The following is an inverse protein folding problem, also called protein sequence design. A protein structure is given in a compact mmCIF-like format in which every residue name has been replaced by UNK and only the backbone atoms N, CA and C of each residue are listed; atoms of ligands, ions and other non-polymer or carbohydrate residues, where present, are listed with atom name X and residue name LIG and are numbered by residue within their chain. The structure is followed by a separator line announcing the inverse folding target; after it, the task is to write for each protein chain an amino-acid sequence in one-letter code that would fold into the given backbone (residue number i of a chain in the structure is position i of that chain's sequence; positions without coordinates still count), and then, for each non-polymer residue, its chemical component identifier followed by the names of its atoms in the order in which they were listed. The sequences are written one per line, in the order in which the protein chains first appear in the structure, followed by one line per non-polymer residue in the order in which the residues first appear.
data_IF_164970732499
#
_entry.id   IF_164970732499
#
_cell.length_a   1.000
_cell.length_b   1.000
_cell.length_c   1.000
_cell.angle_alpha   90.00
_cell.angle_beta   90.00
_cell.angle_gamma   90.00
#
_symmetry.space_group_name_H-M   'P 1'
#
loop_
_entity.id
_entity.type
_entity.pdbx_description
1 polymer ?
#
# COMPACT_ATOMS: atom_id res chain seq x y z
N UNK A 1 19.43 24.41 -10.64
CA UNK A 1 18.53 23.44 -11.19
C UNK A 1 17.28 24.76 -11.77
N UNK A 2 17.10 24.73 -13.26
CA UNK A 2 16.15 25.39 -13.48
C UNK A 2 14.94 25.11 -13.12
N UNK A 3 13.86 26.09 -12.92
CA UNK A 3 12.62 25.55 -11.93
C UNK A 3 11.69 24.73 -13.22
N UNK A 4 10.66 24.06 -12.48
CA UNK A 4 9.56 23.69 -13.54
C UNK A 4 8.21 24.73 -13.43
N UNK A 5 7.53 25.25 -14.73
CA UNK A 5 6.23 25.57 -14.70
C UNK A 5 5.35 24.94 -15.04
N UNK A 6 4.38 24.09 -14.05
CA UNK A 6 3.26 23.11 -14.76
C UNK A 6 1.98 24.23 -14.76
N UNK A 7 1.62 24.35 -16.18
CA UNK A 7 0.21 25.32 -16.11
C UNK A 7 -0.75 23.77 -16.38
N UNK A 8 -1.90 24.18 -15.52
CA UNK A 8 -2.53 23.22 -15.78
C UNK A 8 -4.55 23.78 -15.76
N UNK A 9 -5.48 22.95 -16.51
CA UNK A 9 -6.63 23.42 -16.51
C UNK A 9 -7.72 23.30 -15.36
N UNK A 10 -7.19 22.16 -14.81
CA UNK A 10 -7.68 21.66 -13.55
C UNK A 10 -6.97 20.86 -12.64
N UNK A 11 -6.85 21.35 -11.47
CA UNK A 11 -5.89 20.33 -10.11
C UNK A 11 -6.55 20.57 -9.51
N UNK A 12 -6.80 19.15 -9.13
CA UNK A 12 -6.80 18.33 -7.63
C UNK A 12 -5.66 18.61 -6.71
N UNK A 13 -5.70 19.50 -5.44
CA UNK A 13 -4.47 19.58 -4.59
C UNK A 13 -4.24 18.65 -3.78
N UNK A 14 -5.24 17.68 -3.42
CA UNK A 14 -5.49 16.98 -1.71
C UNK A 14 -5.54 17.51 -0.85
N UNK A 15 -5.31 18.90 -1.34
CA UNK A 15 -6.06 19.77 0.25
C UNK A 15 -7.31 19.59 0.99
N UNK A 16 -8.45 19.48 0.21
CA UNK A 16 -9.61 18.82 0.10
C UNK A 16 -10.12 17.88 -0.85
N UNK A 17 -11.70 17.98 -1.28
CA UNK A 17 -12.48 17.45 -2.02
C UNK A 17 -12.76 18.20 -3.09
N UNK A 18 -12.13 19.09 -3.75
CA UNK A 18 -12.43 20.66 -4.53
C UNK A 18 -11.61 20.39 -5.37
N UNK A 19 -11.77 20.50 -7.07
CA UNK A 19 -10.72 20.99 -8.11
C UNK A 19 -10.49 22.44 -7.84
N UNK A 20 -9.54 23.25 -8.06
CA UNK A 20 -9.22 24.61 -8.62
C UNK A 20 -8.99 24.45 -9.96
N UNK A 21 -9.16 25.46 -10.79
CA UNK A 21 -9.38 25.82 -12.04
C UNK A 21 -7.86 26.69 -12.78
N UNK A 22 -7.11 26.65 -14.25
CA UNK A 22 -6.65 27.50 -13.90
C UNK A 22 -5.37 28.06 -13.21
N UNK A 23 -4.56 26.93 -12.91
CA UNK A 23 -3.40 26.80 -11.94
C UNK A 23 -2.58 26.66 -12.28
N UNK A 24 -1.23 27.51 -12.07
CA UNK A 24 0.08 27.14 -12.04
C UNK A 24 0.83 26.22 -11.06
N UNK A 25 2.27 24.89 -11.11
CA UNK A 25 2.97 24.73 -10.24
C UNK A 25 4.13 24.92 -10.66
N UNK A 26 5.02 25.38 -9.83
CA UNK A 26 6.49 26.37 -10.00
C UNK A 26 7.48 24.74 -9.24
N UNK A 27 8.14 24.64 -9.48
CA UNK A 27 8.93 23.53 -8.85
C UNK A 27 10.50 23.84 -8.72
N UNK A 28 10.91 24.04 -7.85
CA UNK A 28 12.16 24.05 -7.44
C UNK A 28 13.19 23.30 -6.11
N UNK A 29 14.11 22.61 -7.13
CA UNK A 29 14.67 21.76 -6.28
C UNK A 29 14.15 20.49 -5.84
N UNK A 30 12.62 20.11 -6.53
CA UNK A 30 12.20 19.00 -6.23
C UNK A 30 10.86 19.29 -5.21
N UNK A 31 10.62 20.45 -4.76
CA UNK A 31 9.74 21.04 -3.80
C UNK A 31 8.66 22.04 -4.18
N UNK A 32 7.63 22.34 -4.51
CA UNK A 32 6.88 23.12 -4.53
C UNK A 32 6.70 24.23 -4.28
N UNK A 33 7.34 25.58 -4.76
CA UNK A 33 7.60 27.12 -4.79
C UNK A 33 6.64 27.89 -4.71
N UNK A 34 5.46 27.38 -5.62
CA UNK A 34 4.57 27.99 -5.90
C UNK A 34 3.26 27.00 -6.26
N UNK A 35 1.97 27.13 -5.58
CA UNK A 35 0.41 26.47 -6.52
C UNK A 35 -0.48 27.51 -6.06
N UNK A 36 -1.22 28.08 -7.58
CA UNK A 36 -2.19 28.94 -7.47
C UNK A 36 -2.18 29.63 -8.76
N UNK A 37 -3.08 30.19 -8.82
CA UNK A 37 -3.74 30.84 -10.05
C UNK A 37 -2.80 31.48 -10.72
N UNK A 38 -2.89 31.14 -12.36
CA UNK A 38 -1.77 31.14 -13.47
C UNK A 38 -1.45 32.54 -13.47
N UNK A 39 -2.88 33.60 -13.21
CA UNK A 39 -2.46 34.73 -13.17
C UNK A 39 -1.75 35.36 -12.63
N UNK A 40 -1.30 34.99 -11.19
CA UNK A 40 -0.60 35.01 -10.13
C UNK A 40 0.64 34.58 -9.92
N UNK A 41 1.09 33.57 -10.97
CA UNK A 41 2.19 33.39 -11.09
C UNK A 41 3.57 33.42 -11.31
N UNK A 42 4.21 33.63 -10.59
CA UNK A 42 6.11 33.57 -10.78
C UNK A 42 6.12 33.80 -12.38
N UNK A 43 6.78 34.24 -12.94
CA UNK A 43 7.05 34.33 -14.59
C UNK A 43 8.51 33.57 -15.21
N UNK A 44 8.06 32.27 -15.57
CA UNK A 44 9.26 31.92 -16.24
C UNK A 44 10.83 32.46 -16.44
N UNK A 45 11.71 31.94 -15.83
CA UNK A 45 12.79 32.91 -16.24
C UNK A 45 13.18 31.56 -17.29
N UNK A 46 14.75 32.69 -17.82
CA UNK A 46 15.56 32.04 -18.92
C UNK A 46 16.07 30.61 -18.29
N UNK A 47 16.12 29.55 -18.82
CA UNK A 47 16.39 28.30 -18.99
C UNK A 47 15.38 27.39 -18.00
N UNK A 48 14.11 28.20 -17.53
CA UNK A 48 13.06 27.15 -17.19
C UNK A 48 12.32 26.76 -18.01
N UNK A 49 11.52 25.65 -16.99
CA UNK A 49 11.13 24.50 -18.17
C UNK A 49 9.53 24.93 -17.76
N UNK A 50 8.91 24.79 -18.98
CA UNK A 50 7.31 25.51 -18.93
C UNK A 50 6.54 23.99 -19.65
N UNK A 51 5.72 23.71 -18.79
CA UNK A 51 4.79 22.49 -19.59
C UNK A 51 3.66 22.86 -19.24
N UNK A 52 2.64 23.14 -20.19
CA UNK A 52 1.36 23.32 -19.96
C UNK A 52 0.40 21.72 -20.71
N UNK A 53 -0.15 21.67 -19.20
CA UNK A 53 -0.80 20.10 -19.42
C UNK A 53 -2.39 20.37 -20.04
N UNK A 54 -2.70 21.35 -20.56
CA UNK A 54 -4.09 21.67 -21.34
C UNK A 54 -5.17 21.46 -20.34
N UNK A 55 -5.89 20.35 -20.72
CA UNK A 55 -6.88 19.88 -20.00
C UNK A 55 -6.73 18.52 -19.17
N UNK A 56 -5.58 18.16 -19.55
CA UNK A 56 -5.79 16.82 -18.66
C UNK A 56 -5.65 17.66 -16.72
N UNK A 57 -6.00 16.29 -16.02
CA UNK A 57 -6.11 16.30 -15.00
C UNK A 57 -4.77 16.08 -13.98
N UNK A 58 -4.30 17.32 -13.02
CA UNK A 58 -3.62 17.13 -12.34
C UNK A 58 -3.69 16.71 -10.99
N UNK A 59 -2.94 15.77 -10.11
CA UNK A 59 -3.22 15.41 -8.97
C UNK A 59 -1.95 15.05 -7.91
N UNK A 60 -2.09 14.93 -7.14
CA UNK A 60 -0.50 14.48 -5.99
C UNK A 60 -0.51 13.09 -6.48
N UNK A 61 0.40 12.34 -6.60
CA UNK A 61 0.90 11.38 -6.87
C UNK A 61 0.19 10.22 -5.42
N UNK A 62 -0.11 8.57 -5.84
CA UNK A 62 -0.57 8.09 -5.50
C UNK A 62 0.29 7.92 -4.12
N UNK A 63 -0.63 7.46 -2.40
CA UNK A 63 -0.14 6.84 -2.15
C UNK A 63 -0.40 5.80 -1.37
N UNK A 64 0.05 4.37 -1.53
CA UNK A 64 -0.04 3.24 -1.24
C UNK A 64 0.61 2.65 0.11
N UNK A 65 -0.19 2.43 1.04
CA UNK A 65 0.21 1.95 2.25
C UNK A 65 0.13 0.31 2.50
N UNK A 66 -0.25 -0.36 1.69
CA UNK A 66 -0.09 -2.06 1.62
C UNK A 66 0.84 -2.51 0.87
N UNK A 67 2.01 -2.77 0.72
CA UNK A 67 2.55 -3.73 -0.27
C UNK A 67 3.99 -4.80 0.07
N UNK A 68 4.05 -5.68 -0.92
CA UNK A 68 5.21 -6.70 0.35
C UNK A 68 6.53 -6.65 -1.20
N UNK A 69 7.38 -5.64 -1.20
CA UNK A 69 8.40 -5.73 -2.02
C UNK A 69 9.15 -6.91 -2.43
N UNK A 70 8.81 -7.89 -0.88
CA UNK A 70 9.84 -9.08 -1.28
C UNK A 70 9.31 -10.32 -2.06
N UNK A 71 7.83 -10.52 -2.21
CA UNK A 71 7.11 -11.62 -2.23
C UNK A 71 7.29 -11.38 -3.99
N UNK A 72 7.37 -10.87 -4.67
CA UNK A 72 7.96 -10.21 -6.25
C UNK A 72 6.75 -11.53 -7.25
N UNK A 73 5.39 -11.26 -6.94
CA UNK A 73 4.34 -12.01 -7.57
C UNK A 73 4.31 -13.11 -6.99
N UNK A 74 4.31 -13.97 -6.12
CA UNK A 74 4.42 -15.03 -5.55
C UNK A 74 2.87 -15.13 -5.49
N UNK A 75 2.84 -16.97 -5.90
CA UNK A 75 1.93 -17.60 -5.73
C UNK A 75 1.32 -18.49 -4.59
N UNK A 76 2.34 -18.68 -3.72
CA UNK A 76 1.99 -19.85 -3.02
C UNK A 76 3.06 -18.87 -1.74
N UNK A 77 2.76 -19.35 -0.51
CA UNK A 77 3.92 -19.09 0.77
C UNK A 77 5.04 -19.60 -0.06
N UNK A 78 5.38 -21.12 -0.32
CA UNK A 78 6.48 -21.71 -0.46
C UNK A 78 7.57 -20.44 -1.41
N UNK A 79 6.72 -20.14 -1.96
CA UNK A 79 7.68 -19.00 -3.53
C UNK A 79 8.21 -17.73 -2.94
N UNK A 80 7.06 -17.14 -1.92
CA UNK A 80 7.58 -16.22 -0.72
C UNK A 80 8.79 -16.68 0.13
N UNK A 81 8.66 -17.44 0.66
CA UNK A 81 9.93 -17.94 1.92
C UNK A 81 11.04 -18.86 1.56
N UNK A 82 10.60 -20.08 0.64
CA UNK A 82 11.70 -20.82 0.38
C UNK A 82 13.11 -20.88 -0.68
N UNK A 83 11.79 -20.69 -1.96
CA UNK A 83 12.50 -20.60 -3.46
C UNK A 83 13.82 -19.71 -3.84
N UNK A 84 13.62 -18.80 -3.21
CA UNK A 84 14.43 -17.24 -2.99
C UNK A 84 15.52 -16.97 -2.14
N UNK A 85 16.52 -16.46 -2.71
CA UNK A 85 17.67 -15.96 -1.65
C UNK A 85 17.13 -14.45 -1.62
N UNK A 86 17.47 -13.99 -0.64
CA UNK A 86 17.16 -12.48 -0.09
C UNK A 86 18.00 -11.60 -0.86
N UNK A 87 19.36 -11.79 -1.70
CA UNK A 87 19.71 -10.92 -2.68
C UNK A 87 18.95 -10.86 -4.16
N UNK A 88 18.33 -12.04 -4.15
CA UNK A 88 17.25 -12.12 -5.40
C UNK A 88 16.24 -11.35 -5.41
N UNK A 89 15.49 -11.53 -4.26
CA UNK A 89 14.73 -10.78 -3.23
C UNK A 89 14.47 -9.35 -3.56
N UNK A 90 15.89 -8.66 -3.07
CA UNK A 90 16.00 -7.50 -3.41
C UNK A 90 15.88 -6.72 -4.43
N UNK A 91 16.99 -7.26 -5.62
CA UNK A 91 17.31 -7.25 -7.01
C UNK A 91 15.71 -6.60 -7.48
N UNK A 92 14.69 -7.87 -7.42
CA UNK A 92 13.45 -8.22 -7.77
C UNK A 92 12.41 -6.88 -7.48
N UNK A 93 12.59 -6.79 -6.17
CA UNK A 93 11.87 -5.47 -5.30
C UNK A 93 12.26 -4.35 -5.91
N UNK A 94 13.58 -4.05 -6.40
CA UNK A 94 14.03 -2.95 -6.68
C UNK A 94 13.36 -2.69 -8.05
N UNK A 95 13.15 -3.92 -9.05
CA UNK A 95 13.07 -3.93 -10.27
C UNK A 95 11.40 -2.93 -10.00
N UNK A 96 10.39 -4.15 -9.29
CA UNK A 96 9.06 -3.75 -9.16
C UNK A 96 8.74 -2.44 -8.66
N UNK A 97 9.46 -2.06 -8.06
CA UNK A 97 9.48 -0.57 -7.17
C UNK A 97 9.08 0.41 -8.65
N UNK A 98 10.32 -0.10 -9.32
CA UNK A 98 10.19 1.19 -10.34
C UNK A 98 8.76 0.97 -11.23
N UNK A 99 8.30 -0.21 -11.11
CA UNK A 99 6.88 -0.20 -11.87
C UNK A 99 5.51 0.14 -11.16
N UNK A 100 5.65 0.05 -9.81
CA UNK A 100 5.09 0.97 -8.82
C UNK A 100 5.13 2.22 -8.91
N UNK A 101 6.26 3.26 -9.03
CA UNK A 101 6.21 4.48 -9.47
C UNK A 101 5.33 4.45 -11.29
N UNK A 102 6.07 3.82 -12.03
CA UNK A 102 5.73 3.88 -13.35
C UNK A 102 4.12 4.51 -13.37
N UNK A 103 3.30 3.27 -12.63
CA UNK A 103 1.95 3.58 -12.69
C UNK A 103 0.82 4.34 -11.35
N UNK A 104 2.22 5.62 -10.73
CA UNK A 104 1.33 6.81 -10.46
C UNK A 104 1.60 6.52 -8.98
N UNK A 105 2.09 5.42 -8.63
CA UNK A 105 2.55 5.32 -6.96
C UNK A 105 3.52 6.26 -6.53
N UNK A 106 3.40 7.20 -6.19
CA UNK A 106 5.13 7.92 -5.97
C UNK A 106 5.43 7.80 -4.86
N UNK A 107 4.36 7.12 -3.74
CA UNK A 107 4.93 7.29 -2.21
C UNK A 107 4.27 5.74 -1.70
N UNK A 108 5.03 4.58 -0.97
CA UNK A 108 4.31 3.64 -1.16
C UNK A 108 4.90 2.88 0.71
N UNK A 109 4.18 2.06 1.55
CA UNK A 109 4.54 1.73 2.81
C UNK A 109 4.80 0.04 2.46
N UNK A 110 5.60 -0.54 2.98
CA UNK A 110 6.01 -2.04 2.41
C UNK A 110 6.08 -2.59 4.69
N UNK A 111 5.31 -2.83 4.72
CA UNK A 111 4.85 -3.36 5.95
C UNK A 111 4.97 -4.83 6.44
N UNK A 112 5.85 -5.34 5.63
CA UNK A 112 6.13 -6.73 6.02
C UNK A 112 6.98 -7.54 4.87
N UNK A 113 8.57 -7.98 5.27
CA UNK A 113 9.57 -8.25 4.73
C UNK A 113 9.93 -9.11 4.66
N UNK A 114 10.79 -9.74 4.07
CA UNK A 114 12.40 -10.51 4.38
C UNK A 114 13.45 -9.66 4.35
N UNK A 115 13.92 -9.95 5.91
CA UNK A 115 14.85 -9.29 6.61
C UNK A 115 14.89 -8.08 6.07
N UNK A 116 16.56 -7.16 5.38
CA UNK A 116 15.91 -5.84 5.53
C UNK A 116 15.85 -5.66 4.04
N UNK A 117 15.48 -5.89 3.42
CA UNK A 117 14.80 -5.79 2.00
C UNK A 117 14.50 -4.13 1.64
N UNK A 118 13.10 -4.35 1.78
CA UNK A 118 12.78 -3.08 1.63
C UNK A 118 13.60 -1.72 2.47
N UNK A 119 14.29 -1.44 3.42
CA UNK A 119 15.43 -0.81 3.53
C UNK A 119 16.53 -0.68 3.10
N UNK A 120 16.75 -1.81 2.76
CA UNK A 120 17.82 -1.74 0.86
C UNK A 120 17.33 -0.66 -0.02
N UNK A 121 16.02 -1.39 -0.03
CA UNK A 121 15.36 -0.94 -1.69
C UNK A 121 15.23 0.40 -1.11
N UNK A 122 14.40 1.29 0.05
CA UNK A 122 14.29 2.78 0.00
C UNK A 122 15.48 3.38 0.05
N UNK A 123 16.81 2.82 0.77
CA UNK A 123 18.19 3.30 1.16
C UNK A 123 18.72 4.04 -0.46
N UNK A 124 18.51 2.58 -1.26
CA UNK A 124 19.07 3.08 -2.59
C UNK A 124 18.60 3.55 -3.79
N UNK A 125 16.98 3.92 -3.39
CA UNK A 125 15.97 5.23 -4.16
C UNK A 125 16.58 6.18 -3.47
N UNK A 126 16.22 6.48 -2.14
CA UNK A 126 16.73 7.90 -1.34
C UNK A 126 18.35 8.11 -1.20
N UNK A 127 19.10 7.62 -2.06
CA UNK A 127 20.62 7.69 -2.34
C UNK A 127 20.64 7.99 -3.91
N UNK A 128 19.50 7.87 -4.55
CA UNK A 128 19.37 8.11 -5.96
C UNK A 128 20.20 7.44 -6.95
N UNK A 129 20.59 5.84 -6.42
CA UNK A 129 20.74 4.71 -7.09
C UNK A 129 20.18 4.53 -8.09
N UNK A 130 18.74 4.41 -7.85
CA UNK A 130 17.49 4.00 -8.68
C UNK A 130 16.25 4.73 -8.26
N UNK A 131 15.71 4.64 -9.57
CA UNK A 131 14.62 5.49 -9.90
C UNK A 131 13.24 4.20 -9.10
N UNK A 132 12.40 4.93 -8.29
CA UNK A 132 11.22 4.12 -7.06
C UNK A 132 10.58 5.18 -6.59
N UNK A 133 9.51 4.63 -5.81
CA UNK A 133 8.41 5.68 -4.88
C UNK A 133 9.46 5.76 -3.58
N UNK A 134 9.28 6.82 -2.83
CA UNK A 134 9.22 7.25 -1.56
C UNK A 134 8.90 5.98 -1.07
N UNK A 135 9.70 5.09 0.24
CA UNK A 135 8.93 3.88 0.37
C UNK A 135 9.54 3.92 2.46
N UNK A 136 7.94 3.97 2.94
CA UNK A 136 8.13 3.29 4.50
C UNK A 136 8.49 2.03 4.60
N UNK A 137 9.85 2.03 5.06
CA UNK A 137 10.09 0.30 5.18
C UNK A 137 10.20 -0.24 6.36
N UNK A 138 9.09 -1.57 6.33
CA UNK A 138 9.22 -2.45 7.79
C UNK A 138 10.94 -3.61 7.49
N UNK A 139 10.53 -4.56 8.53
CA UNK A 139 11.15 -5.76 8.50
C UNK A 139 10.30 -6.77 8.80
N UNK A 140 10.56 -7.91 8.60
CA UNK A 140 10.28 -9.19 9.02
C UNK A 140 8.64 -8.30 10.29
N UNK A 141 7.57 -9.18 9.65
CA UNK A 141 6.53 -8.82 10.26
C UNK A 141 6.60 -9.81 11.83
N UNK A 142 6.34 -9.47 13.03
CA UNK A 142 5.97 -9.69 14.12
C UNK A 142 5.32 -10.54 14.25
N UNK A 143 5.30 -11.67 14.55
CA UNK A 143 4.19 -12.89 14.19
C UNK A 143 4.45 -13.85 15.76
N UNK A 144 3.47 -14.48 16.34
CA UNK A 144 3.10 -15.39 17.01
C UNK A 144 2.48 -16.94 16.62
N UNK A 145 2.37 -17.79 17.36
CA UNK A 145 1.53 -18.67 16.97
C UNK A 145 0.69 -18.79 16.89
N UNK A 146 -0.23 -19.17 16.27
CA UNK A 146 -1.92 -19.31 15.26
C UNK A 146 -1.47 -17.38 14.33
N UNK A 147 -0.87 -16.88 14.17
CA UNK A 147 -0.79 -16.03 13.42
C UNK A 147 -0.94 -15.84 11.97
N UNK A 148 -1.23 -14.89 11.40
CA UNK A 148 -1.30 -15.62 9.88
C UNK A 148 -0.14 -16.03 9.47
N UNK A 149 1.25 -15.67 10.03
CA UNK A 149 2.68 -16.01 9.23
C UNK A 149 3.34 -17.59 10.13
N UNK A 150 2.66 -17.74 11.14
CA UNK A 150 3.01 -18.91 11.46
C UNK A 150 1.92 -20.39 10.57
N UNK A 151 2.91 -20.45 9.18
CA UNK A 151 2.31 -21.30 8.32
C UNK A 151 3.47 -22.77 8.42
N UNK A 152 4.99 -22.62 9.38
CA UNK A 152 5.89 -23.34 9.19
C UNK A 152 5.50 -24.76 9.94
N UNK A 153 5.25 -25.99 9.67
CA UNK A 153 5.07 -26.90 10.61
C UNK A 153 5.71 -27.23 11.37
N UNK A 154 5.66 -27.13 13.29
CA UNK A 154 5.85 -26.63 14.39
C UNK A 154 7.54 -27.96 14.42
N UNK A 155 7.65 -29.00 13.76
CA UNK A 155 8.64 -30.08 13.53
C UNK A 155 9.54 -29.27 12.48
N UNK A 156 9.70 -28.34 12.00
CA UNK A 156 10.74 -28.20 10.97
C UNK A 156 11.09 -26.77 11.50
N UNK A 157 9.92 -25.85 12.48
CA UNK A 157 10.47 -24.42 12.62
C UNK A 157 10.17 -23.68 11.62
N UNK A 158 10.08 -22.44 12.26
CA UNK A 158 10.32 -21.10 11.67
C UNK A 158 11.68 -20.32 11.25
N UNK A 159 11.96 -20.92 10.02
CA UNK A 159 13.23 -20.19 9.29
C UNK A 159 13.84 -18.57 9.53
N UNK A 160 14.87 -17.84 10.17
CA UNK A 160 15.47 -16.62 10.30
C UNK A 160 15.36 -15.84 9.36
N UNK A 161 15.20 -16.45 8.22
CA UNK A 161 15.36 -15.67 6.95
C UNK A 161 13.31 -15.43 6.13
N UNK A 162 13.06 -15.89 6.74
CA UNK A 162 11.44 -16.26 6.70
C UNK A 162 10.91 -14.81 7.01
N UNK A 163 9.90 -14.12 6.01
CA UNK A 163 8.97 -12.99 5.92
C UNK A 163 8.46 -12.31 6.95
N UNK A 164 8.69 -13.69 8.38
CA UNK A 164 7.99 -13.13 9.79
C UNK A 164 9.39 -13.44 10.57
N UNK A 165 8.86 -12.74 11.81
CA UNK A 165 9.97 -12.88 12.78
C UNK A 165 8.83 -13.83 13.75
N UNK A 166 8.91 -15.51 14.49
CA UNK A 166 8.03 -15.75 15.14
C UNK A 166 8.53 -15.20 16.77
N UNK A 167 8.18 -14.81 17.58
CA UNK A 167 7.85 -14.34 18.92
C UNK A 167 6.93 -15.37 19.96
N UNK A 168 8.06 -16.01 20.80
CA UNK A 168 7.03 -16.89 21.56
C UNK A 168 7.03 -16.10 23.32
N UNK A 169 7.76 -14.97 23.40
CA UNK A 169 7.75 -14.38 24.41
C UNK A 169 7.37 -12.99 24.41
N UNK A 170 6.87 -12.06 25.50
CA UNK A 170 7.34 -10.56 25.67
C UNK A 170 8.49 -10.05 25.28
N UNK A 171 9.70 -10.56 25.94
CA UNK A 171 10.80 -10.25 26.00
C UNK A 171 11.48 -10.29 24.75
N UNK A 172 11.41 -11.34 24.33
CA UNK A 172 11.91 -11.40 22.18
C UNK A 172 10.79 -10.57 21.44
N UNK A 173 9.51 -10.33 21.93
CA UNK A 173 9.11 -9.43 20.78
C UNK A 173 9.72 -8.06 20.81
N UNK A 174 9.27 -7.69 22.14
CA UNK A 174 10.09 -6.29 22.92
C UNK A 174 11.90 -5.97 22.02
N UNK A 175 12.66 -7.57 22.12
CA UNK A 175 14.03 -7.67 21.65
C UNK A 175 14.18 -7.55 19.84
N UNK A 176 13.13 -8.13 19.72
CA UNK A 176 13.13 -7.33 18.08
C UNK A 176 12.35 -6.60 17.93
N UNK A 177 11.68 -5.57 18.00
CA UNK A 177 11.66 -4.44 17.80
C UNK A 177 12.59 -3.33 18.32
N UNK A 178 13.80 -3.49 19.26
CA UNK A 178 14.63 -2.92 19.52
C UNK A 178 15.36 -2.95 18.09
N UNK A 179 15.85 -4.35 17.60
CA UNK A 179 16.80 -4.92 16.59
C UNK A 179 16.08 -4.10 15.66
N UNK A 180 14.79 -4.20 14.89
CA UNK A 180 14.39 -3.83 13.88
C UNK A 180 14.31 -2.05 13.47
N UNK A 181 14.34 -1.87 14.47
CA UNK A 181 14.73 -0.22 15.16
C UNK A 181 16.15 0.49 14.64
N UNK A 182 16.57 -0.20 15.60
CA UNK A 182 18.32 -0.29 14.95
C UNK A 182 18.43 -0.35 13.92
N UNK A 183 18.07 -1.46 12.91
CA UNK A 183 18.35 -1.88 11.60
C UNK A 183 17.61 -0.04 10.70
N UNK A 184 16.73 0.58 11.16
CA UNK A 184 16.28 1.69 10.90
C UNK A 184 14.91 1.47 10.16
N UNK A 185 14.10 0.82 10.32
CA UNK A 185 12.76 0.76 9.79
C UNK A 185 12.12 2.35 10.53
N UNK A 186 10.94 2.61 9.21
CA UNK A 186 10.28 3.40 9.28
C UNK A 186 8.88 3.16 10.28
N UNK A 187 8.35 1.67 10.31
CA UNK A 187 7.51 1.30 11.24
C UNK A 187 7.74 -0.02 11.78
N UNK A 188 6.68 -0.95 11.84
CA UNK A 188 7.07 -1.69 13.10
C UNK A 188 6.03 -2.62 12.15
N UNK A 189 5.59 -3.78 12.22
CA UNK A 189 4.55 -4.82 11.78
C UNK A 189 3.91 -5.52 12.61
N UNK A 190 2.77 -5.80 13.16
CA UNK A 190 2.65 -7.02 13.98
C UNK A 190 1.10 -7.96 13.27
N UNK A 191 1.59 -8.87 12.93
CA UNK A 191 0.60 -9.87 12.89
C UNK A 191 -0.67 -10.32 14.21
N UNK A 192 -1.37 -9.54 13.99
CA UNK A 192 -2.36 -9.78 15.67
C UNK A 192 -3.18 -11.07 15.48
N UNK A 193 -3.37 -11.66 14.15
CA UNK A 193 -4.41 -12.64 14.04
C UNK A 193 -4.15 -13.23 12.78
N UNK A 194 -4.93 -14.45 12.76
CA UNK A 194 -4.71 -15.38 11.94
C UNK A 194 -5.73 -16.23 11.16
N UNK A 195 -5.90 -17.58 10.93
CA UNK A 195 -6.76 -18.63 10.56
C UNK A 195 -7.61 -18.90 11.65
N UNK A 196 -7.07 -18.54 13.43
CA UNK A 196 -7.61 -19.58 14.46
C UNK A 196 -9.09 -19.27 15.04
N UNK A 197 -10.06 -20.08 15.25
CA UNK A 197 -11.36 -19.57 15.39
C UNK A 197 -11.67 -20.29 16.93
N UNK A 198 -12.56 -19.25 17.26
CA UNK A 198 -13.41 -20.03 18.61
C UNK A 198 -14.68 -20.75 17.90
N UNK A 199 -15.40 -21.77 18.81
CA UNK A 199 -16.50 -22.31 18.30
C UNK A 199 -17.30 -21.91 18.07
N UNK A 200 -17.85 -20.47 18.35
CA UNK A 200 -18.86 -19.78 17.71
C UNK A 200 -18.21 -18.70 16.30
N UNK A 201 -17.01 -19.26 16.06
CA UNK A 201 -16.77 -18.73 14.50
C UNK A 201 -15.73 -17.13 14.84
N UNK A 202 -15.59 -16.94 15.82
CA UNK A 202 -14.55 -15.92 16.11
C UNK A 202 -13.36 -15.93 16.04
N UNK A 203 -11.96 -15.25 15.16
CA UNK A 203 -10.99 -14.79 14.97
C UNK A 203 -10.31 -14.85 16.53
N UNK A 204 -9.66 -15.56 16.98
CA UNK A 204 -8.55 -15.26 18.07
C UNK A 204 -7.22 -14.23 17.89
N UNK A 205 -7.21 -13.34 18.62
CA UNK A 205 -5.89 -12.65 18.76
C UNK A 205 -4.45 -13.90 19.20
N UNK A 206 -3.32 -13.71 17.97
CA UNK A 206 -1.88 -14.33 18.30
C UNK A 206 -1.44 -14.03 19.61
N UNK A 207 -1.82 -12.35 20.17
CA UNK A 207 -1.35 -11.96 20.91
C UNK A 207 -2.39 -11.02 21.91
N UNK A 208 -2.05 -11.20 23.51
CA UNK A 208 -2.72 -10.48 24.71
C UNK A 208 -2.79 -9.53 24.22
N UNK A 209 -3.63 -8.74 25.05
CA UNK A 209 -3.87 -7.22 25.49
C UNK A 209 -2.76 -6.49 25.61
N UNK A 210 -2.50 -7.29 26.87
CA UNK A 210 -1.20 -6.35 27.21
C UNK A 210 0.33 -6.59 26.38
N UNK A 211 0.43 -7.64 25.35
CA UNK A 211 1.59 -7.82 24.78
C UNK A 211 1.70 -7.01 23.75
N UNK A 212 0.03 -6.73 23.07
CA UNK A 212 -0.58 -5.51 22.27
C UNK A 212 0.25 -4.52 22.81
N UNK A 213 -0.05 -3.80 23.66
CA UNK A 213 0.24 -2.74 24.66
C UNK A 213 1.55 -2.40 24.57
N UNK A 214 2.56 -3.42 25.12
CA UNK A 214 3.45 -3.47 25.26
C UNK A 214 4.69 -3.64 24.10
N UNK A 215 4.14 -3.80 22.84
CA UNK A 215 4.86 -3.70 21.55
C UNK A 215 4.70 -2.10 21.59
N UNK A 216 3.26 -2.37 21.23
CA UNK A 216 3.07 -0.45 20.53
C UNK A 216 3.93 0.61 21.08
N UNK A 217 3.66 0.68 22.92
CA UNK A 217 4.69 1.33 23.71
C UNK A 217 6.07 1.59 23.28
N UNK A 218 6.61 0.25 22.86
CA UNK A 218 8.25 0.27 22.79
C UNK A 218 8.25 0.50 21.36
N UNK A 219 7.61 0.45 20.61
CA UNK A 219 7.59 0.87 18.76
C UNK A 219 7.53 2.51 19.07
N UNK A 220 6.67 2.87 19.37
CA UNK A 220 6.88 4.47 19.31
C UNK A 220 7.92 5.38 19.91
N UNK A 221 8.16 4.75 21.64
CA UNK A 221 9.24 4.64 22.26
C UNK A 221 10.78 5.00 21.44
N UNK A 222 10.40 4.33 19.96
CA UNK A 222 11.91 4.34 19.59
C UNK A 222 11.56 5.20 18.09
N UNK A 223 10.04 5.87 18.62
CA UNK A 223 9.72 6.47 16.84
C UNK A 223 9.66 5.93 15.93
N UNK A 224 8.76 4.56 15.81
CA UNK A 224 8.63 4.36 14.40
C UNK A 224 6.64 4.37 15.05
N UNK A 225 6.27 4.19 13.87
CA UNK A 225 4.91 3.61 13.61
C UNK A 225 4.90 1.94 13.76
N UNK A 226 3.37 2.01 14.17
CA UNK A 226 3.04 0.71 13.91
C UNK A 226 1.52 0.42 13.56
N UNK A 227 1.85 -0.64 12.11
CA UNK A 227 0.78 -1.33 11.77
C UNK A 227 1.07 -2.71 11.87
N UNK A 228 -0.73 -2.84 11.68
CA UNK A 228 -1.30 -4.72 12.46
C UNK A 228 -2.11 -4.95 11.00
N UNK A 229 -1.93 -6.37 11.00
CA UNK A 229 -2.94 -7.43 10.69
C UNK A 229 -3.44 -7.73 11.16
N UNK A 230 -4.90 -6.97 11.32
CA UNK A 230 -6.09 -7.63 12.17
C UNK A 230 -7.53 -7.55 11.01
N UNK A 231 -7.57 -8.99 11.08
CA UNK A 231 -9.12 -9.59 10.63
C UNK A 231 -10.12 -9.18 11.68
N UNK A 232 -9.70 -10.05 12.68
CA UNK A 232 -10.87 -10.00 13.64
C UNK A 232 -11.52 -9.28 14.86
N UNK A 233 -12.56 -8.92 15.06
CA UNK A 233 -12.82 -7.93 16.58
C UNK A 233 -12.21 -7.97 17.43
N UNK A 234 -11.62 -9.04 17.88
CA UNK A 234 -10.18 -8.96 19.10
C UNK A 234 -8.90 -8.34 18.38
N UNK A 235 -8.77 -8.94 17.87
CA UNK A 235 -7.36 -8.21 17.29
C UNK A 235 -7.39 -6.77 16.77
N UNK A 236 -8.54 -6.03 16.35
CA UNK A 236 -8.81 -4.68 16.18
C UNK A 236 -9.32 -4.26 17.03
N UNK A 237 -9.76 -4.37 18.60
CA UNK A 237 -9.91 -4.06 19.36
C UNK A 237 -9.05 -3.86 20.72
N UNK A 238 -8.04 -4.62 20.29
CA UNK A 238 -6.71 -4.69 21.10
C UNK A 238 -5.50 -3.63 20.50
N UNK A 239 -5.45 -3.72 18.89
CA UNK A 239 -4.85 -2.62 18.14
C UNK A 239 -5.01 -1.35 18.41
N UNK A 240 -6.49 -1.05 18.68
CA UNK A 240 -7.32 0.40 18.85
C UNK A 240 -6.55 1.03 19.98
N UNK A 241 -6.99 0.16 20.62
CA UNK A 241 -6.50 0.06 22.53
C UNK A 241 -5.49 0.98 22.69
N UNK A 242 -4.55 -0.23 21.77
CA UNK A 242 -2.95 0.09 22.28
C UNK A 242 -2.44 1.36 21.18
N UNK A 243 -3.27 2.03 20.57
CA UNK A 243 -3.22 3.01 19.77
C UNK A 243 -1.56 3.14 18.57
N UNK A 244 -2.33 2.10 17.79
CA UNK A 244 -1.81 1.24 16.54
C UNK A 244 -2.33 2.47 15.74
N UNK A 245 -1.07 2.89 14.88
CA UNK A 245 -1.12 4.13 14.02
C UNK A 245 -1.97 3.26 12.33
N UNK A 246 -1.86 2.46 12.04
CA UNK A 246 -2.56 1.71 10.63
C UNK A 246 -3.09 0.40 11.26
N UNK A 247 -4.73 0.38 11.10
CA UNK A 247 -4.93 -1.31 11.08
C UNK A 247 -5.33 -1.50 9.99
N UNK A 248 -4.93 -2.61 9.24
CA UNK A 248 -5.57 -3.28 7.86
C UNK A 248 -6.38 -4.46 7.95
N UNK A 249 -6.98 -4.63 7.08
CA UNK A 249 -7.99 -5.21 6.97
C UNK A 249 -9.74 -4.90 7.48
N UNK A 250 -9.82 -5.55 8.83
CA UNK A 250 -10.89 -4.96 9.83
C UNK A 250 -12.36 -5.68 9.44
N UNK A 251 -12.17 -6.49 8.61
CA UNK A 251 -13.25 -7.11 8.21
C UNK A 251 -14.50 -7.83 9.07
N UNK A 252 -14.30 -7.75 10.24
CA UNK A 252 -14.93 -8.67 11.16
C UNK A 252 -15.03 -7.58 12.70
N UNK A 253 -14.67 -6.12 12.39
CA UNK A 253 -14.47 -5.37 13.79
C UNK A 253 -16.39 -5.02 13.47
N UNK A 254 -16.49 -4.62 15.25
CA UNK A 254 -17.77 -4.47 15.67
C UNK A 254 -17.88 -2.67 15.88
N UNK A 255 -19.17 -2.09 16.09
CA UNK A 255 -19.50 -0.17 16.23
C UNK A 255 -18.39 -0.17 17.32
N UNK A 256 -17.85 -1.05 18.99
CA UNK A 256 -16.94 -0.68 19.90
C UNK A 256 -15.88 -0.56 19.19
N UNK A 257 -15.05 -1.70 18.07
CA UNK A 257 -13.92 -1.47 17.35
C UNK A 257 -14.22 0.17 16.99
N UNK A 258 -14.64 0.33 16.02
CA UNK A 258 -14.86 1.42 15.24
C UNK A 258 -14.79 2.73 16.67
N UNK A 259 -15.71 3.02 17.35
CA UNK A 259 -15.12 3.49 18.32
C UNK A 259 -13.99 3.96 19.01
N UNK A 260 -13.23 2.78 19.48
CA UNK A 260 -11.90 2.79 19.67
C UNK A 260 -10.77 2.99 18.67
N UNK A 261 -11.14 2.79 17.44
CA UNK A 261 -10.44 3.69 16.39
C UNK A 261 -10.62 4.67 16.21
N UNK A 262 -11.70 5.43 16.58
CA UNK A 262 -11.46 7.04 16.58
C UNK A 262 -11.27 7.61 17.79
N UNK A 263 -11.58 6.71 19.03
CA UNK A 263 -10.56 7.43 20.40
C UNK A 263 -8.90 7.23 19.80
N UNK A 264 -8.59 6.27 19.63
CA UNK A 264 -7.03 6.40 19.23
C UNK A 264 -6.13 7.02 17.91
N UNK A 265 -7.24 7.63 16.81
CA UNK A 265 -6.82 8.45 15.72
C UNK A 265 -6.18 7.09 15.10
N UNK A 266 -6.72 5.80 15.12
CA UNK A 266 -5.87 4.60 13.86
C UNK A 266 -6.71 4.98 12.26
N UNK A 267 -5.42 4.97 11.70
CA UNK A 267 -6.42 4.60 9.90
C UNK A 267 -6.15 3.31 9.69
N UNK A 268 -7.63 3.51 8.79
CA UNK A 268 -7.73 2.17 8.38
C UNK A 268 -7.55 1.76 7.06
N UNK A 269 -6.66 0.54 6.58
CA UNK A 269 -6.76 0.25 4.97
C UNK A 269 -7.32 -0.66 5.05
N UNK A 270 -8.04 -0.94 4.37
CA UNK A 270 -9.26 -2.30 4.22
C UNK A 270 -8.73 -3.35 3.07
N UNK A 271 -7.72 -2.77 2.49
CA UNK A 271 -6.97 -3.73 1.37
C UNK A 271 -7.20 -4.88 0.66
N UNK A 272 -9.04 -4.63 0.30
CA UNK A 272 -10.03 -4.92 -0.36
C UNK A 272 -9.52 -5.50 -1.90
N UNK A 273 -8.68 -5.16 -2.58
CA UNK A 273 -8.09 -5.39 -3.86
C UNK A 273 -7.58 -7.00 -3.62
N UNK A 274 -6.64 -6.70 -2.68
CA UNK A 274 -6.02 -8.68 -3.06
C UNK A 274 -7.46 -9.39 -2.89
N UNK A 275 -8.60 -9.57 -1.93
CA UNK A 275 -9.50 -10.80 -1.98
C UNK A 275 -10.27 -10.19 -3.33
N UNK A 276 -10.78 -9.27 -3.45
CA UNK A 276 -11.44 -8.90 -4.48
C UNK A 276 -11.24 -9.48 -5.80
N UNK A 277 -9.82 -9.27 -6.53
CA UNK A 277 -8.83 -10.01 -7.63
C UNK A 277 -9.15 -11.35 -7.02
N UNK A 278 -9.14 -12.30 -6.21
CA UNK A 278 -9.16 -13.57 -5.64
C UNK A 278 -10.79 -13.89 -5.93
N UNK A 279 -11.22 -12.97 -5.76
CA UNK A 279 -12.83 -13.40 -6.20
C UNK A 279 -13.00 -13.52 -7.79
N UNK A 280 -12.69 -11.98 -8.21
CA UNK A 280 -13.02 -12.10 -9.68
C UNK A 280 -12.02 -12.99 -10.73
N UNK A 281 -10.86 -12.63 -10.50
CA UNK A 281 -9.88 -13.10 -11.27
C UNK A 281 -9.45 -14.39 -11.27
N UNK A 282 -9.52 -15.50 -10.15
CA UNK A 282 -9.17 -16.67 -10.05
C UNK A 282 -9.62 -17.55 -11.15
N UNK A 283 -9.12 -18.31 -11.34
CA UNK A 283 -9.63 -19.81 -12.71
C UNK A 283 -9.70 -21.29 -11.87
N UNK A 284 -10.33 -21.89 -12.23
CA UNK A 284 -10.77 -23.30 -11.92
C UNK A 284 -9.82 -24.14 -11.73
N UNK A 285 -8.64 -24.02 -12.12
CA UNK A 285 -7.25 -24.62 -11.95
C UNK A 285 -6.75 -24.13 -10.94
N UNK A 286 -7.13 -22.88 -10.24
CA UNK A 286 -6.10 -22.18 -9.12
C UNK A 286 -6.45 -22.57 -7.56
N UNK A 287 -5.68 -22.83 -6.85
CA UNK A 287 -5.56 -23.24 -5.64
C UNK A 287 -6.48 -22.71 -4.83
N UNK A 288 -7.13 -21.09 -5.02
CA UNK A 288 -7.98 -20.57 -4.40
C UNK A 288 -9.28 -20.69 -4.59
N UNK A 289 -9.48 -21.54 -5.94
CA UNK A 289 -10.68 -21.90 -6.32
C UNK A 289 -10.93 -23.37 -5.66
N UNK A 290 -10.68 -23.98 -5.89
CA UNK A 290 -10.53 -26.07 -5.61
C UNK A 290 -9.95 -25.71 -3.82
N UNK A 291 -9.84 -24.80 -3.26
CA UNK A 291 -9.59 -24.67 -1.69
C UNK A 291 -11.03 -24.61 -1.28
N UNK A 292 -11.53 -23.71 -1.91
CA UNK A 292 -12.50 -22.77 -1.29
C UNK A 292 -12.35 -21.38 -0.79
N UNK A 293 -10.63 -20.96 -1.40
CA UNK A 293 -10.56 -20.01 -0.63
C UNK A 293 -11.13 -18.68 -1.36
N UNK A 294 -11.22 -18.66 -2.56
CA UNK A 294 -12.11 -17.34 -3.39
C UNK A 294 -13.64 -17.33 -2.78
N UNK A 295 -14.20 -18.61 -2.28
CA UNK A 295 -15.60 -18.11 -1.75
C UNK A 295 -15.57 -17.79 0.16
N UNK A 296 -13.99 -17.70 1.05
CA UNK A 296 -14.06 -17.36 1.82
C UNK A 296 -13.65 -15.53 1.77
N UNK A 297 -13.06 -15.38 0.62
CA UNK A 297 -12.88 -13.86 0.43
C UNK A 297 -13.79 -13.14 -0.02
N UNK A 298 -14.92 -13.98 -1.11
CA UNK A 298 -16.18 -13.26 -1.07
C UNK A 298 -17.32 -12.79 0.08
N UNK A 299 -17.36 -13.76 0.77
CA UNK A 299 -17.88 -13.79 2.18
C UNK A 299 -17.65 -12.59 3.06
N UNK A 300 -16.32 -12.39 3.15
CA UNK A 300 -14.92 -11.38 3.62
C UNK A 300 -15.42 -10.23 3.37
N UNK A 301 -15.53 -10.32 2.01
CA UNK A 301 -15.99 -9.16 1.25
C UNK A 301 -17.21 -8.53 1.19
N UNK A 302 -18.39 -9.41 1.79
CA UNK A 302 -19.50 -9.03 1.70
C UNK A 302 -19.83 -8.35 3.38
N UNK A 303 -19.48 -9.45 4.10
CA UNK A 303 -19.30 -9.17 5.67
C UNK A 303 -18.84 -7.90 6.14
N UNK A 304 -17.10 -7.56 5.51
CA UNK A 304 -16.37 -6.31 5.87
C UNK A 304 -17.00 -5.51 5.44
N UNK A 305 -17.75 -5.04 4.24
CA UNK A 305 -18.12 -3.75 3.53
C UNK A 305 -19.52 -3.47 4.15
N UNK A 306 -20.47 -4.44 4.85
CA UNK A 306 -20.96 -3.88 5.76
C UNK A 306 -20.22 -2.83 6.89
N UNK A 307 -19.70 -3.77 7.81
CA UNK A 307 -19.07 -2.72 8.88
C UNK A 307 -17.98 -1.50 8.36
N UNK A 308 -17.12 -1.49 7.57
CA UNK A 308 -16.36 -0.63 6.79
C UNK A 308 -17.19 0.60 6.19
N UNK A 309 -18.58 0.11 5.95
CA UNK A 309 -19.32 1.51 5.44
C UNK A 309 -19.97 2.31 6.76
N UNK A 310 -19.80 1.64 8.11
CA UNK A 310 -20.39 2.18 9.22
C UNK A 310 -18.85 2.86 9.92
N UNK A 311 -17.69 1.89 9.52
CA UNK A 311 -16.60 3.10 10.21
C UNK A 311 -16.11 4.16 9.11
N UNK A 312 -16.48 4.71 7.88
CA UNK A 312 -16.49 5.71 6.73
C UNK A 312 -17.39 6.22 7.85
N UNK A 313 -19.09 6.31 8.07
CA UNK A 313 -19.83 6.96 8.47
C UNK A 313 -19.59 7.75 9.47
N UNK A 314 -18.94 7.01 10.28
CA UNK A 314 -18.76 7.26 12.20
C UNK A 314 -17.33 8.33 11.80
N UNK A 315 -16.45 8.24 10.82
CA UNK A 315 -15.43 9.46 10.56
C UNK A 315 -14.04 8.51 10.63
N UNK A 316 -14.12 7.36 10.67
CA UNK A 316 -12.58 6.83 10.91
C UNK A 316 -12.18 7.37 9.25
N UNK A 317 -10.66 7.52 9.68
CA UNK A 317 -9.96 7.84 8.26
C UNK A 317 -9.69 6.15 7.83
N UNK A 318 -9.83 6.78 5.89
CA UNK A 318 -8.83 5.71 5.23
C UNK A 318 -8.36 5.51 4.25
N UNK A 319 -7.16 4.54 4.24
CA UNK A 319 -6.12 5.43 3.41
C UNK A 319 -6.39 3.62 2.50
N UNK A 320 -5.64 3.99 1.10
CA UNK A 320 -5.53 3.45 -0.47
C UNK A 320 -4.25 2.12 0.37
N UNK A 321 -4.81 1.14 0.00
CA UNK A 321 -3.46 -0.18 0.98
C UNK A 321 -4.18 -1.27 -0.97
N UNK A 322 -2.90 -1.66 -1.08
CA UNK A 322 -3.43 -2.46 -2.38
C UNK A 322 -3.22 -4.43 -2.07
N UNK A 323 -2.32 -4.39 -1.18
CA UNK A 323 -1.54 -5.90 -0.83
C UNK A 323 -1.04 -6.24 -1.63
N UNK A 324 -0.38 -5.02 -2.63
CA UNK A 324 0.65 -6.19 -4.18
C UNK A 324 1.90 -6.49 -3.39
N UNK A 325 1.78 -7.64 -4.09
CA UNK A 325 3.20 -8.95 -4.42
C UNK A 325 2.51 -10.30 -4.72
N UNK A 326 1.46 -10.36 -4.72
CA UNK A 326 1.14 -11.77 -4.85
C UNK A 326 0.94 -11.72 -6.24
N UNK A 327 0.86 -13.31 -7.27
CA UNK A 327 0.15 -13.08 -8.54
C UNK A 327 -0.93 -12.79 -8.77
N UNK A 328 -1.59 -12.58 -7.94
CA UNK A 328 -3.18 -12.14 -8.25
C UNK A 328 -3.48 -10.43 -8.05
N UNK A 329 -2.67 -9.58 -7.17
CA UNK A 329 -1.98 -8.31 -7.58
C UNK A 329 -1.01 -8.24 -7.62
N UNK A 330 -0.54 -7.95 -8.94
CA UNK A 330 1.09 -7.72 -9.40
C UNK A 330 1.26 -6.22 -9.01
N UNK A 331 2.79 -5.77 -8.70
CA UNK A 331 3.01 -4.90 -8.76
C UNK A 331 2.92 -3.54 -10.43
N UNK A 332 2.12 -3.03 -10.07
CA UNK A 332 2.21 -1.98 -10.86
C UNK A 332 0.56 -2.01 -11.67
N UNK A 333 0.02 -2.68 -11.13
CA UNK A 333 -1.28 -3.38 -12.46
C UNK A 333 -2.69 -2.53 -11.59
N UNK A 334 -2.71 -3.33 -9.95
CA UNK A 334 -3.91 -3.25 -9.46
C UNK A 334 -4.09 -2.23 -8.39
N UNK A 335 -3.25 -0.87 -8.22
CA UNK A 335 -2.71 -0.01 -7.12
C UNK A 335 -4.29 0.54 -6.37
N UNK A 336 -4.43 1.12 -8.27
CA UNK A 336 -5.79 1.78 -8.43
C UNK A 336 -6.95 1.34 -7.73
N UNK A 337 -7.17 -0.34 -8.18
CA UNK A 337 -7.82 -0.89 -7.88
C UNK A 337 -9.05 -0.50 -6.26
N UNK A 338 -8.24 -0.26 -5.50
CA UNK A 338 -9.30 -0.32 -3.90
C UNK A 338 -9.82 1.28 -4.47
N UNK A 339 -9.29 2.05 -4.74
CA UNK A 339 -10.25 3.24 -4.89
C UNK A 339 -11.69 3.25 -5.60
N UNK A 340 -11.17 2.21 -6.79
CA UNK A 340 -12.61 1.30 -7.63
C UNK A 340 -13.78 1.24 -5.96
N UNK A 341 -13.10 -0.31 -5.56
CA UNK A 341 -13.65 -0.72 -4.07
C UNK A 341 -14.63 0.15 -3.44
N UNK A 342 -13.34 1.30 -2.60
CA UNK A 342 -13.66 2.26 -1.86
C UNK A 342 -15.42 3.10 -2.53
N UNK A 343 -15.31 3.28 -3.65
CA UNK A 343 -16.23 3.99 -4.35
C UNK A 343 -17.55 3.09 -4.24
N UNK A 344 -17.28 2.09 -4.76
CA UNK A 344 -18.25 0.79 -5.42
C UNK A 344 -19.10 0.19 -3.87
N UNK A 345 -17.85 -0.23 -3.56
CA UNK A 345 -18.16 -1.09 -2.29
C UNK A 345 -18.65 -0.79 -1.09
N UNK A 346 -17.80 0.60 -0.71
CA UNK A 346 -18.06 1.54 0.63
C UNK A 346 -18.74 2.92 0.23
N UNK A 347 -18.90 3.08 -0.68
CA UNK A 347 -19.81 4.40 -0.94
C UNK A 347 -18.82 5.67 -0.86
N UNK A 348 -17.92 5.72 -1.06
CA UNK A 348 -17.17 7.01 -0.80
C UNK A 348 -17.66 7.32 -2.36
N UNK A 349 -17.09 8.60 -2.35
CA UNK A 349 -17.48 9.56 -3.45
C UNK A 349 -15.75 9.48 -3.85
N UNK A 350 -15.62 9.56 -5.64
CA UNK A 350 -14.04 9.80 -6.30
C UNK A 350 -13.08 10.51 -5.60
N UNK A 351 -14.07 12.22 -5.04
CA UNK A 351 -13.13 12.84 -4.59
C UNK A 351 -12.46 12.02 -2.68
N UNK A 352 -13.21 11.24 -2.09
CA UNK A 352 -13.11 10.57 -0.93
C UNK A 352 -12.25 9.76 -1.29
N UNK A 353 -12.27 9.04 -1.91
CA UNK A 353 -11.43 7.82 -2.33
C UNK A 353 -9.97 8.37 -2.90
N UNK A 354 -9.89 9.55 -3.75
CA UNK A 354 -8.62 10.07 -4.05
C UNK A 354 -7.77 11.08 -2.79
N UNK A 355 -8.69 11.59 -1.90
CA UNK A 355 -7.87 12.30 -0.69
C UNK A 355 -7.60 11.10 0.15
N UNK A 356 -7.96 9.97 0.16
CA UNK A 356 -7.64 8.57 0.99
C UNK A 356 -6.38 7.82 0.21
N UNK A 357 -6.13 8.41 -0.88
CA UNK A 357 -4.75 7.88 -1.37
C UNK A 357 -4.00 8.96 -2.17
N UNK A 358 -3.92 9.58 -0.92
CA UNK A 358 -2.94 10.80 -0.69
C UNK A 358 -2.94 11.24 0.22
N UNK A 359 -3.59 12.51 0.81
CA UNK A 359 -3.53 13.19 2.02
C UNK A 359 -3.46 12.41 3.13
N UNK A 360 -4.47 11.14 3.08
CA UNK A 360 -4.61 10.13 4.31
C UNK A 360 -3.51 9.31 4.19
N UNK A 361 -3.11 8.58 3.10
CA UNK A 361 -2.13 8.06 2.80
C UNK A 361 -1.00 8.34 3.12
N UNK A 362 -0.28 10.13 2.97
CA UNK A 362 0.82 10.48 3.37
C UNK A 362 0.69 10.59 4.90
N UNK A 363 0.27 10.39 5.58
CA UNK A 363 0.00 10.21 6.94
C UNK A 363 0.97 8.89 7.86
N UNK A 364 1.01 7.83 7.14
CA UNK A 364 1.18 6.80 7.31
C UNK A 364 2.88 6.28 6.58
N UNK A 365 3.27 7.70 6.41
CA UNK A 365 5.00 7.73 4.97
C UNK A 365 5.65 8.48 6.61
N UNK A 366 7.28 8.24 6.50
CA UNK A 366 7.90 8.95 7.60
C UNK A 366 7.77 10.60 6.71
N UNK A 367 8.00 11.51 8.02
CA UNK A 367 7.83 12.96 7.02
C UNK A 367 6.53 13.21 5.93
N UNK A 368 5.38 12.62 6.64
CA UNK A 368 3.75 12.48 5.76
C UNK A 368 3.42 14.23 5.52
N UNK A 369 4.01 14.69 6.68
CA UNK A 369 3.27 16.05 6.21
C UNK A 369 3.72 16.52 5.23
N UNK A 370 4.92 16.08 4.42
CA UNK A 370 5.55 16.87 3.18
C UNK A 370 5.47 16.46 1.75
N UNK A 371 3.87 15.32 1.95
CA UNK A 371 3.65 14.12 0.86
C UNK A 371 2.44 14.32 1.25
N UNK A 372 1.34 13.78 -0.02
CA UNK A 372 -0.06 13.40 -0.37
C UNK A 372 -1.03 14.56 -0.50
N UNK A 373 -0.09 15.93 -1.52
CA UNK A 373 -0.87 17.29 -1.63
C UNK A 373 0.11 18.35 -2.23
N UNK A 374 -0.34 19.30 -3.20
CA UNK A 374 0.60 19.68 -3.76
C UNK A 374 0.00 21.02 -3.12
N UNK A 375 0.93 21.37 -1.78
CA UNK A 375 0.88 22.57 -1.33
C UNK A 375 2.57 23.15 -1.16
N UNK A 376 2.93 24.61 -1.55
CA UNK A 376 3.91 25.28 -1.17
C UNK A 376 4.95 24.48 -0.28
N UNK A 377 6.11 24.45 0.17
CA UNK A 377 6.59 23.95 0.50
C UNK A 377 6.88 22.44 0.84
N UNK A 378 6.05 21.55 -0.06
CA UNK A 378 5.66 19.88 -0.12
C UNK A 378 6.80 19.42 -1.10
N UNK A 379 6.41 17.98 -1.45
CA UNK A 379 7.37 17.62 -2.48
C UNK A 379 6.51 17.54 -3.68
N UNK A 380 7.22 17.60 -4.90
CA UNK A 380 6.64 17.81 -6.21
C UNK A 380 6.47 16.44 -6.82
N UNK A 381 5.68 15.85 -6.25
CA UNK A 381 5.18 14.37 -6.28
C UNK A 381 3.45 14.64 -7.30
N UNK A 382 3.35 14.47 -8.46
CA UNK A 382 2.04 14.81 -8.83
C UNK A 382 2.09 13.85 -10.61
N UNK A 383 0.66 13.60 -10.75
CA UNK A 383 0.01 13.00 -12.20
C UNK A 383 -0.55 13.91 -13.22
N UNK A 384 -0.12 13.54 -14.42
CA UNK A 384 -1.45 14.04 -15.05
C UNK A 384 -2.32 12.91 -15.85
N UNK A 385 -3.36 13.00 -16.01
CA UNK A 385 -4.37 12.03 -15.87
C UNK A 385 -5.12 12.69 -17.59
N UNK A 386 -5.05 11.95 -18.58
CA UNK A 386 -6.50 12.22 -19.39
C UNK A 386 -7.65 11.82 -18.88
N UNK A 387 -8.14 12.59 -18.77
CA UNK A 387 -9.53 12.90 -18.45
C UNK A 387 -9.98 12.50 -17.15
N UNK A 388 -11.20 12.75 -16.18
CA UNK A 388 -11.22 12.97 -14.74
C UNK A 388 -11.42 12.13 -13.98
N UNK A 389 -10.59 11.43 -12.94
CA UNK A 389 -11.02 10.77 -12.07
C UNK A 389 -12.05 10.87 -11.12
N UNK A 390 -12.84 12.12 -10.80
CA UNK A 390 -14.05 12.81 -10.29
C UNK A 390 -15.06 12.30 -10.57
N UNK A 391 -14.94 11.76 -12.50
CA UNK A 391 -16.11 11.50 -13.33
C UNK A 391 -15.88 9.81 -13.04
N UNK A 392 -15.08 9.51 -13.32
CA UNK A 392 -14.65 7.61 -13.34
C UNK A 392 -13.48 7.05 -12.87
N UNK A 393 -13.18 7.13 -11.39
CA UNK A 393 -12.15 6.86 -10.62
C UNK A 393 -11.37 5.56 -11.21
N UNK A 394 -11.97 4.85 -12.32
CA UNK A 394 -11.30 3.46 -12.95
C UNK A 394 -10.12 4.38 -13.78
N UNK A 395 -10.19 5.17 -14.61
CA UNK A 395 -9.32 5.70 -15.46
C UNK A 395 -7.73 5.76 -14.85
N UNK A 396 -7.69 5.92 -13.04
CA UNK A 396 -6.47 5.20 -12.79
C UNK A 396 -5.68 4.24 -13.10
N UNK A 397 -6.45 3.41 -13.32
CA UNK A 397 -6.43 1.82 -14.24
C UNK A 397 -6.36 1.76 -15.51
N UNK A 398 -6.14 2.84 -15.90
CA UNK A 398 -5.78 2.84 -17.83
C UNK A 398 -4.34 3.44 -17.71
N UNK A 399 -3.80 2.53 -18.15
CA UNK A 399 -1.96 3.37 -18.44
C UNK A 399 -2.20 4.30 -19.53
N UNK A 400 -2.79 3.76 -20.70
CA UNK A 400 -3.35 4.89 -21.69
C UNK A 400 -3.48 6.33 -21.40
N UNK A 401 -4.23 6.21 -20.16
CA UNK A 401 -4.71 7.68 -19.81
C UNK A 401 -3.65 8.47 -18.60
N UNK A 402 -2.77 7.58 -17.88
CA UNK A 402 -1.58 8.37 -17.60
C UNK A 402 -0.44 8.82 -18.49
N UNK A 403 -0.82 10.42 -18.50
CA UNK A 403 0.06 10.74 -19.33
C UNK A 403 1.54 10.96 -19.25
N UNK A 404 1.97 11.70 -17.61
CA UNK A 404 3.05 12.07 -16.92
C UNK A 404 2.62 11.54 -15.36
N UNK A 405 3.91 11.07 -14.48
CA UNK A 405 3.86 11.04 -13.06
C UNK A 405 5.41 11.78 -12.91
N UNK A 406 5.33 12.23 -12.10
CA UNK A 406 6.39 13.58 -11.60
C UNK A 406 6.72 13.04 -9.82
N UNK A 407 8.04 12.75 -9.83
CA UNK A 407 8.30 12.38 -8.66
C UNK A 407 9.54 13.84 -8.40
N UNK A 408 9.40 14.54 -7.20
CA UNK A 408 10.40 15.65 -6.76
C UNK A 408 10.56 16.20 -8.06
N UNK A 409 9.45 17.07 -9.09
CA UNK A 409 9.43 17.57 -10.15
C UNK A 409 10.28 16.59 -11.42
N UNK A 410 11.04 15.88 -10.97
CA UNK A 410 11.47 15.21 -12.56
C UNK A 410 10.61 14.02 -12.82
N UNK A 411 9.99 14.09 -14.02
CA UNK A 411 9.09 13.20 -15.27
C UNK A 411 9.89 11.69 -14.65
N UNK A 412 8.78 10.53 -14.90
CA UNK A 412 9.35 9.32 -14.67
C UNK A 412 8.92 8.54 -15.82
N UNK A 413 9.77 7.44 -16.28
CA UNK A 413 10.07 7.02 -17.65
C UNK A 413 8.74 5.69 -17.25
N UNK A 414 7.33 5.95 -17.76
CA UNK A 414 6.38 5.11 -17.90
C UNK A 414 6.45 3.72 -18.13
N UNK A 415 7.19 3.70 -19.17
CA UNK A 415 7.31 2.39 -19.93
C UNK A 415 8.45 1.37 -19.17
N UNK A 416 7.76 0.37 -19.14
CA UNK A 416 8.87 -0.69 -17.96
C UNK A 416 9.49 -2.10 -19.02
N UNK A 417 10.81 -2.58 -18.72
CA UNK A 417 10.88 -3.74 -19.50
C UNK A 417 10.36 -4.69 -18.74
N UNK A 418 9.54 -5.47 -19.59
CA UNK A 418 8.70 -7.01 -19.61
C UNK A 418 10.01 -7.76 -18.97
N UNK A 419 9.08 -8.89 -17.82
CA UNK A 419 9.83 -9.91 -17.76
C UNK A 419 9.40 -11.30 -17.27
N UNK A 420 9.45 -12.18 -17.37
CA UNK A 420 9.00 -13.49 -17.93
C UNK A 420 8.41 -14.33 -16.76
N UNK A 421 7.76 -13.98 -15.91
CA UNK A 421 7.30 -14.76 -14.36
C UNK A 421 7.11 -16.04 -14.71
N UNK A 422 7.54 -16.74 -15.78
CA UNK A 422 8.33 -18.19 -15.77
C UNK A 422 9.76 -18.38 -15.59
N UNK A 423 10.55 -17.18 -15.57
CA UNK A 423 11.70 -17.70 -15.13
C UNK A 423 12.03 -17.33 -13.99
N UNK A 424 11.46 -17.44 -13.06
CA UNK A 424 12.18 -16.49 -11.79
C UNK A 424 13.06 -16.70 -10.85
N UNK A 425 13.05 -18.46 -10.85
CA UNK A 425 14.42 -19.18 -10.13
C UNK A 425 14.82 -20.31 -10.77
N UNK A 426 15.59 -21.05 -10.87
CA UNK A 426 15.59 -22.47 -10.83
C UNK A 426 15.13 -23.52 -10.68
N UNK A 427 14.93 -23.16 -9.40
CA UNK A 427 13.81 -23.96 -8.19
C UNK A 427 12.33 -23.23 -8.49
N UNK A 428 11.73 -23.90 -9.52
CA UNK A 428 10.09 -23.61 -9.63
C UNK A 428 9.20 -24.90 -8.67
N UNK A 429 8.91 -24.72 -8.17
CA UNK A 429 7.75 -26.15 -7.30
C UNK A 429 6.50 -26.11 -7.70
N UNK A 430 5.99 -25.12 -9.34
CA UNK A 430 4.64 -24.68 -8.84
C UNK A 430 3.75 -25.77 -9.44
N UNK A 431 3.01 -25.41 -8.89
CA UNK A 431 1.76 -25.89 -9.09
C UNK A 431 0.56 -24.37 -9.28
N UNK A 432 0.39 -24.87 -10.65
CA UNK A 432 -0.21 -23.00 -11.50
C UNK A 432 -1.19 -22.25 -10.87
N UNK A 433 -0.42 -21.19 -10.61
CA UNK A 433 -1.45 -20.20 -10.28
C UNK A 433 -1.21 -18.94 -11.45
N UNK A 434 -1.96 -18.48 -12.50
CA UNK A 434 -1.91 -17.39 -13.48
C UNK A 434 -1.41 -15.73 -12.82
N UNK A 435 -0.36 -15.15 -13.78
CA UNK A 435 -0.23 -14.05 -13.08
C UNK A 435 -1.30 -12.63 -13.44
N UNK A 436 -2.14 -12.49 -13.38
CA UNK A 436 -3.19 -12.07 -13.07
C UNK A 436 -3.00 -10.21 -13.16
N UNK A 437 -2.22 -9.71 -14.85
CA UNK A 437 -1.93 -8.33 -15.00
C UNK A 437 -3.15 -7.95 -15.48
N UNK A 438 -3.29 -6.94 -15.95
CA UNK A 438 -4.39 -6.57 -16.66
C UNK A 438 -4.67 -6.80 -18.05
N UNK A 439 -3.46 -6.74 -18.74
CA UNK A 439 -3.41 -7.79 -20.01
C UNK A 439 -4.30 -9.02 -19.47
N UNK A 440 -3.81 -9.88 -19.41
CA UNK A 440 -4.20 -11.16 -19.01
C UNK A 440 -5.38 -11.07 -18.39
N UNK A 441 -6.34 -10.21 -17.37
CA UNK A 441 -7.50 -10.52 -17.09
C UNK A 441 -8.27 -9.87 -18.04
N UNK A 442 -7.74 -8.66 -19.13
CA UNK A 442 -8.59 -8.69 -20.31
C UNK A 442 -8.59 -9.72 -21.34
N UNK A 443 -7.52 -10.21 -21.55
CA UNK A 443 -7.80 -11.79 -21.92
C UNK A 443 -8.44 -12.48 -21.51
N UNK A 444 -9.04 -12.44 -20.45
CA UNK A 444 -10.02 -13.60 -20.22
C UNK A 444 -11.20 -12.98 -20.05
N UNK A 445 -11.75 -12.29 -20.66
CA UNK A 445 -12.80 -11.14 -20.91
C UNK A 445 -13.44 -10.75 -18.94
N UNK A 446 -12.58 -10.75 -18.36
CA UNK A 446 -13.03 -10.51 -16.69
C UNK A 446 -12.70 -8.98 -16.06
N UNK A 447 -11.92 -7.88 -17.28
CA UNK A 447 -11.78 -6.73 -17.16
C UNK A 447 -11.98 -6.02 -18.41
N UNK A 448 -12.38 -4.62 -18.58
CA UNK A 448 -12.28 -3.95 -19.80
C UNK A 448 -12.17 -2.86 -19.10
N UNK A 449 -11.92 -1.72 -19.44
CA UNK A 449 -11.75 0.08 -19.51
C UNK A 449 -12.38 0.63 -20.87
#
# INVERSE_FOLDING_TARGET
MNALHLKCQTLFDGTGLHTRQQQTLVVENGLLSYVGPTAMAPQPQAGDRVVDAGDNFVMPGLVDVHTHLAFGNAQSEEDIDIWTSDEFRALRGMFFAQHVLAAGVTSMVCPGDSGQLSIAVRNAVAAGLFEGPRIAASSRVITNRQSLNDWFPSRVGAPEYFTARLVTSRSEALAEIRKQAKDGVDLIKIAMDGTHRRPNGEIIAAFTADETREMVEEAHRLGCKVATHAYGREAVMYAARAGVDLVFHAFYMDDACIEALLEAGSILAPTMTFPQNTVDFCQAHDPAISTGYAGYCARTLEVGSAVLKRAKAAGVPFACGSDSGFAVTPYGEWHARELELLVSRLGFTPAEALYAATAVGARCMPRGETLGSLEVGKQADFLLLDGSPLQDIRILQDRSRLKAVYKAGQPVRLERSPYNPKQVSDFNSLKWTDLYTRDRVAQLGKWAI
#
